data_IF_427009054041
#
_entry.id   IF_427009054041
#
_cell.length_a   1.000
_cell.length_b   1.000
_cell.length_c   1.000
_cell.angle_alpha   90.00
_cell.angle_beta   90.00
_cell.angle_gamma   90.00
#
_symmetry.space_group_name_H-M   'P 1'
#
loop_
_entity.id
_entity.type
_entity.pdbx_description
1 polymer ?
#
# COMPACT_ATOMS: atom_id res chain seq x y z
N UNK A 1 21.59 -1.55 24.36
CA UNK A 1 19.75 -1.71 24.33
C UNK A 1 20.11 -0.45 25.16
N UNK A 2 19.28 0.37 24.60
CA UNK A 2 18.67 1.71 25.32
C UNK A 2 17.41 1.67 26.04
N UNK A 3 17.38 1.95 27.25
CA UNK A 3 16.70 1.94 28.37
C UNK A 3 14.92 3.02 28.07
N UNK A 4 14.50 3.21 27.02
CA UNK A 4 13.52 3.67 27.00
C UNK A 4 12.28 2.81 26.49
N UNK A 5 11.63 2.71 27.89
CA UNK A 5 10.55 1.78 27.84
C UNK A 5 9.57 2.52 26.88
N UNK A 6 8.85 1.20 26.05
CA UNK A 6 7.90 1.97 25.44
C UNK A 6 6.46 2.58 26.02
N UNK A 7 6.45 3.42 26.16
CA UNK A 7 5.24 3.96 27.04
C UNK A 7 4.26 4.56 25.73
N UNK A 8 3.20 3.86 26.18
CA UNK A 8 2.10 3.81 25.28
C UNK A 8 1.78 5.29 25.38
N UNK A 9 1.25 5.63 24.22
CA UNK A 9 0.45 7.19 24.28
C UNK A 9 -0.94 6.74 24.36
N UNK A 10 -2.01 7.83 24.21
CA UNK A 10 -3.51 8.14 24.29
C UNK A 10 -3.90 7.01 23.50
N UNK A 11 -3.71 6.97 22.13
CA UNK A 11 -3.86 5.92 21.10
C UNK A 11 -3.72 4.48 21.59
N UNK A 12 -2.98 4.86 22.84
CA UNK A 12 -2.63 2.79 23.11
C UNK A 12 -1.21 2.46 22.00
N UNK A 13 -0.76 3.73 21.28
CA UNK A 13 0.09 2.87 20.04
C UNK A 13 1.41 3.66 20.53
N UNK A 14 2.91 3.26 20.26
CA UNK A 14 4.40 3.69 20.24
C UNK A 14 4.85 4.23 18.97
N UNK A 15 6.06 5.28 19.21
CA UNK A 15 6.73 4.92 18.39
C UNK A 15 7.35 4.20 17.62
N UNK A 16 7.37 3.21 18.09
CA UNK A 16 7.68 1.64 17.97
C UNK A 16 6.87 1.05 17.18
N UNK A 17 5.51 1.32 17.42
CA UNK A 17 4.48 -0.06 16.52
C UNK A 17 4.67 0.09 15.56
N UNK A 18 4.00 -1.08 15.19
CA UNK A 18 4.41 -1.24 13.61
C UNK A 18 3.33 -1.20 12.50
N UNK A 19 3.06 -1.28 11.58
CA UNK A 19 2.32 -0.84 10.55
C UNK A 19 1.36 -1.67 10.99
N UNK A 20 1.85 -3.17 11.31
CA UNK A 20 0.63 -3.87 11.60
C UNK A 20 0.15 -4.11 12.48
N UNK A 21 0.80 -3.89 13.75
CA UNK A 21 0.14 -3.92 14.48
C UNK A 21 -0.75 -2.95 15.27
N UNK A 22 -0.68 -1.82 14.43
CA UNK A 22 -1.65 -0.14 14.42
C UNK A 22 -2.83 -1.04 13.35
N UNK A 23 -2.54 -1.79 12.41
CA UNK A 23 -4.31 -2.01 11.85
C UNK A 23 -4.49 -3.32 12.44
N UNK A 24 -4.12 -4.07 13.36
CA UNK A 24 -4.98 -4.99 13.75
C UNK A 24 -6.59 -5.41 14.03
N UNK A 25 -6.74 -6.20 13.28
CA UNK A 25 -8.60 -6.48 13.55
C UNK A 25 -9.11 -5.64 12.15
N UNK A 26 -8.58 -4.85 11.66
CA UNK A 26 -9.66 -3.74 10.34
C UNK A 26 -9.44 -4.65 9.44
N UNK A 27 -10.90 -5.01 8.80
CA UNK A 27 -11.42 -5.33 7.83
C UNK A 27 -11.33 -4.20 6.39
N UNK A 28 -10.51 -4.41 5.85
CA UNK A 28 -10.16 -3.53 4.18
C UNK A 28 -10.71 -4.26 2.82
N UNK A 29 -11.84 -5.69 2.97
CA UNK A 29 -12.04 -6.46 1.92
C UNK A 29 -12.58 -5.64 1.12
N UNK A 30 -13.82 -4.39 1.19
CA UNK A 30 -14.39 -4.04 0.58
C UNK A 30 -13.86 -2.76 -0.05
N UNK A 31 -12.53 -2.44 0.03
CA UNK A 31 -11.99 -0.95 -0.30
C UNK A 31 -10.81 -1.23 -0.98
N UNK A 32 -10.64 -0.62 -1.97
CA UNK A 32 -9.57 -0.24 -2.95
C UNK A 32 -8.82 1.25 -2.45
N UNK A 33 -7.23 1.26 -2.90
CA UNK A 33 -6.62 2.10 -2.55
C UNK A 33 -5.57 2.29 -3.62
N UNK A 34 -5.20 3.24 -4.13
CA UNK A 34 -4.07 3.84 -5.13
C UNK A 34 -3.20 4.42 -3.44
N UNK A 35 -1.43 3.40 -4.20
CA UNK A 35 -0.39 3.86 -3.04
C UNK A 35 0.85 4.40 -4.10
N UNK A 36 1.02 5.14 -4.45
CA UNK A 36 1.77 5.96 -5.22
C UNK A 36 3.69 5.58 -4.60
N UNK A 37 4.49 5.31 -5.38
CA UNK A 37 5.72 4.97 -5.29
C UNK A 37 5.42 4.07 -4.41
N UNK A 38 4.72 2.63 -4.67
CA UNK A 38 4.79 1.50 -4.03
C UNK A 38 6.20 1.03 -4.21
N UNK A 39 6.99 0.65 -5.10
CA UNK A 39 8.01 -0.13 -5.12
C UNK A 39 9.20 0.21 -4.33
N UNK A 40 9.45 0.74 -2.94
CA UNK A 40 10.48 0.50 -2.09
C UNK A 40 9.89 1.35 -0.83
N UNK A 41 10.48 1.20 0.51
CA UNK A 41 10.36 2.23 1.67
C UNK A 41 8.78 1.74 2.15
N UNK A 42 8.84 3.30 2.65
CA UNK A 42 7.16 3.66 2.90
C UNK A 42 6.12 2.93 2.17
N UNK A 43 5.54 3.08 0.77
CA UNK A 43 5.13 2.84 0.31
C UNK A 43 4.79 1.10 0.19
N UNK A 44 5.64 0.65 -0.27
CA UNK A 44 5.92 -0.73 -0.13
C UNK A 44 5.49 -1.29 1.26
N UNK A 45 5.90 -0.93 2.53
CA UNK A 45 5.05 -1.28 3.17
C UNK A 45 4.18 -1.24 3.49
N UNK A 46 3.20 0.01 3.32
CA UNK A 46 1.99 0.42 2.70
C UNK A 46 1.20 0.11 2.01
N UNK A 47 1.34 -0.65 1.08
CA UNK A 47 1.04 -2.01 -0.06
C UNK A 47 0.93 -2.98 0.39
N UNK A 48 2.12 -3.66 1.13
CA UNK A 48 1.65 -4.90 2.16
C UNK A 48 0.94 -5.16 3.26
N UNK A 49 0.79 -3.65 3.96
CA UNK A 49 0.03 -3.76 5.55
C UNK A 49 -1.97 -3.90 4.56
N UNK A 50 -1.99 -2.77 3.68
CA UNK A 50 -3.04 -2.87 3.28
C UNK A 50 -3.51 -4.06 2.45
N UNK A 51 -3.01 -5.02 2.32
CA UNK A 51 -3.40 -5.89 0.70
C UNK A 51 -3.27 -7.07 2.14
N UNK A 52 -2.40 -6.98 3.18
CA UNK A 52 -2.50 -8.25 4.50
C UNK A 52 -4.16 -7.60 5.33
N UNK A 53 -4.68 -7.12 5.20
CA UNK A 53 -5.84 -5.95 5.69
C UNK A 53 -7.34 -6.41 4.36
N UNK A 54 -6.63 -7.52 3.26
CA UNK A 54 -7.57 -7.76 2.28
C UNK A 54 -8.06 -6.45 1.16
N UNK A 55 -7.34 -5.22 1.55
CA UNK A 55 -7.78 -3.93 0.55
C UNK A 55 -7.15 -4.26 -0.78
N UNK A 56 -7.68 -4.24 -2.18
CA UNK A 56 -7.09 -3.77 -3.26
C UNK A 56 -6.24 -3.13 -3.72
N UNK A 57 -4.75 -3.28 -3.69
CA UNK A 57 -3.93 -2.07 -3.62
C UNK A 57 -3.50 -2.17 -4.86
N UNK A 58 -3.78 -0.77 -5.86
CA UNK A 58 -3.01 -0.25 -6.98
C UNK A 58 -2.00 0.40 -6.83
N UNK A 59 -1.08 -0.58 -7.13
CA UNK A 59 0.36 0.18 -6.76
C UNK A 59 0.44 1.47 -8.00
N UNK A 60 0.50 2.37 -7.58
CA UNK A 60 1.22 3.68 -9.23
C UNK A 60 2.58 3.61 -9.12
N UNK A 61 3.24 3.28 -10.06
CA UNK A 61 4.96 3.51 -9.68
C UNK A 61 5.84 3.63 -11.38
N UNK A 62 6.47 4.30 -10.84
CA UNK A 62 7.94 4.55 -11.75
C UNK A 62 8.55 3.19 -12.57
N UNK A 63 9.21 2.63 -11.35
CA UNK A 63 10.00 0.94 -11.54
C UNK A 63 9.15 0.12 -11.45
N UNK A 64 8.85 0.08 -12.25
CA UNK A 64 7.93 -1.07 -12.67
C UNK A 64 8.51 -2.41 -12.35
N UNK A 65 10.11 -2.51 -12.23
CA UNK A 65 10.71 -3.96 -11.19
C UNK A 65 10.62 -4.00 -9.92
N UNK A 66 11.06 -2.93 -10.00
CA UNK A 66 10.53 -2.43 -8.02
C UNK A 66 9.55 -3.19 -7.81
N UNK A 67 8.54 -3.21 -8.02
CA UNK A 67 7.27 -2.77 -7.56
C UNK A 67 6.90 -4.37 -8.15
N UNK A 68 7.01 -4.84 -9.10
CA UNK A 68 7.09 -6.45 -9.04
C UNK A 68 7.65 -7.29 -8.14
N UNK A 69 8.95 -7.11 -7.81
CA UNK A 69 9.57 -7.83 -6.28
C UNK A 69 8.90 -7.48 -5.23
N UNK A 70 8.07 -6.14 -4.93
CA UNK A 70 7.63 -6.29 -3.95
C UNK A 70 6.15 -6.61 -3.98
N UNK A 71 5.52 -6.78 -4.69
CA UNK A 71 4.14 -7.35 -4.85
C UNK A 71 4.51 -9.19 -4.91
N UNK A 72 5.36 -10.18 -5.48
CA UNK A 72 6.07 -10.83 -4.83
C UNK A 72 6.36 -11.21 -3.96
N UNK A 73 7.00 -10.47 -2.98
CA UNK A 73 7.43 -10.42 -1.41
C UNK A 73 5.75 -10.34 -0.97
N UNK A 74 5.09 -9.78 -1.19
CA UNK A 74 3.52 -9.77 -0.73
C UNK A 74 3.08 -11.02 -1.12
N UNK A 75 2.80 -11.05 -1.73
CA UNK A 75 2.01 -12.50 -2.05
C UNK A 75 2.64 -13.49 -1.62
N UNK A 76 4.30 -14.05 -1.03
CA UNK A 76 4.60 -14.75 -0.35
C UNK A 76 3.82 -14.66 1.18
N UNK A 77 3.88 -13.62 1.45
CA UNK A 77 3.31 -13.10 2.74
C UNK A 77 1.44 -13.48 3.03
N UNK A 78 1.00 -13.01 1.65
CA UNK A 78 -0.09 -13.22 1.84
C UNK A 78 -0.42 -13.40 0.54
N UNK A 79 -0.96 -14.92 0.44
CA UNK A 79 -1.20 -15.41 -1.49
C UNK A 79 -2.32 -15.08 -2.07
N UNK A 80 -3.56 -14.57 -0.53
CA UNK A 80 -4.87 -14.16 -1.33
C UNK A 80 -4.97 -12.34 -1.65
N UNK A 81 -3.63 -12.08 -1.60
CA UNK A 81 -3.41 -10.46 -1.46
C UNK A 81 -3.80 -10.16 -3.04
N UNK A 82 -4.76 -8.96 -2.75
CA UNK A 82 -5.61 -8.39 -4.16
C UNK A 82 -4.33 -7.17 -4.84
N UNK A 83 -3.44 -7.23 -5.95
CA UNK A 83 -2.31 -6.39 -5.92
C UNK A 83 -2.15 -6.10 -7.61
N UNK A 84 -2.36 -4.88 -8.09
CA UNK A 84 -2.23 -4.34 -9.58
C UNK A 84 -1.20 -3.42 -9.71
N UNK A 85 -0.30 -3.69 -10.52
CA UNK A 85 0.94 -2.85 -10.54
C UNK A 85 0.50 -1.46 -11.99
N UNK A 86 0.13 -0.32 -11.91
CA UNK A 86 0.28 0.59 -13.10
C UNK A 86 1.35 1.14 -13.23
N UNK A 87 1.76 1.79 -14.23
CA UNK A 87 2.72 2.89 -14.54
C UNK A 87 1.93 4.26 -14.03
N UNK A 88 3.07 5.07 -13.12
CA UNK A 88 2.30 6.61 -12.61
C UNK A 88 3.73 7.49 -12.81
N UNK A 89 4.02 7.92 -13.84
CA UNK A 89 4.91 9.32 -13.37
C UNK A 89 4.22 10.23 -13.07
N UNK A 90 4.51 10.61 -11.69
CA UNK A 90 3.45 11.93 -11.03
C UNK A 90 4.44 13.19 -11.69
N UNK A 91 5.02 13.63 -12.41
CA UNK A 91 6.00 14.88 -12.89
C UNK A 91 5.08 14.66 -14.40
N UNK A 92 4.63 13.86 -14.89
CA UNK A 92 4.02 14.00 -16.18
C UNK A 92 2.19 13.96 -16.33
N UNK A 93 1.65 15.02 -16.72
CA UNK A 93 0.19 14.96 -16.69
C UNK A 93 -0.34 14.15 -17.54
N UNK A 94 0.80 13.52 -18.78
CA UNK A 94 -0.04 12.62 -19.88
C UNK A 94 0.20 11.71 -19.05
N UNK A 95 1.35 10.89 -17.97
CA UNK A 95 1.19 9.79 -17.55
C UNK A 95 -0.30 9.59 -16.52
N UNK A 96 -0.10 10.53 -15.63
CA UNK A 96 -1.31 10.71 -14.77
C UNK A 96 -2.62 10.37 -15.44
N UNK A 97 -2.78 10.98 -16.71
CA UNK A 97 -4.36 10.90 -17.31
C UNK A 97 -4.38 9.72 -17.34
N UNK A 98 -3.21 9.16 -18.07
CA UNK A 98 -3.39 7.29 -18.97
C UNK A 98 -3.24 6.51 -17.29
N UNK A 99 -2.84 6.83 -16.73
CA UNK A 99 -2.98 5.92 -15.29
C UNK A 99 -4.39 6.20 -14.82
N UNK A 100 -5.38 6.89 -14.91
CA UNK A 100 -6.78 7.65 -14.75
C UNK A 100 -7.19 6.49 -15.34
N UNK A 101 -6.97 6.77 -16.94
CA UNK A 101 -8.17 6.22 -17.78
C UNK A 101 -8.08 4.60 -17.26
N UNK A 102 -6.83 3.92 -16.89
CA UNK A 102 -6.82 2.89 -16.81
C UNK A 102 -7.15 2.37 -15.71
N UNK A 103 -7.04 2.74 -14.54
CA UNK A 103 -7.56 2.69 -13.12
C UNK A 103 -9.36 2.40 -12.82
N UNK A 104 -9.92 3.94 -13.95
CA UNK A 104 -11.40 3.69 -14.11
C UNK A 104 -11.90 2.29 -15.11
N UNK A 105 -10.85 1.97 -16.16
CA UNK A 105 -11.62 0.38 -16.47
C UNK A 105 -11.92 -0.83 -15.95
N UNK A 106 -10.75 -0.24 -14.92
CA UNK A 106 -11.61 -1.67 -13.64
C UNK A 106 -12.62 -1.52 -12.97
N UNK A 107 -13.63 -0.10 -13.04
CA UNK A 107 -14.52 -0.43 -12.34
C UNK A 107 -14.44 -0.74 -11.25
N UNK A 108 -13.50 -0.13 -10.55
CA UNK A 108 -13.44 -0.07 -8.85
C UNK A 108 -13.81 1.36 -8.40
N UNK A 109 -13.81 1.16 -7.23
CA UNK A 109 -13.98 2.99 -6.35
C UNK A 109 -13.24 3.19 -5.72
N UNK A 110 -12.67 3.99 -5.73
CA UNK A 110 -11.83 5.07 -5.01
C UNK A 110 -11.61 5.01 -3.42
N UNK A 111 -11.46 4.34 -2.60
CA UNK A 111 -11.61 4.83 -1.38
C UNK A 111 -10.20 5.26 -0.71
N UNK A 112 -8.96 5.17 -0.96
CA UNK A 112 -8.15 5.25 -0.04
C UNK A 112 -6.77 5.86 -1.06
N UNK A 113 -6.27 7.01 -1.28
CA UNK A 113 -5.18 7.53 -1.92
C UNK A 113 -4.09 7.84 -1.00
N UNK A 114 -2.49 7.45 -1.62
CA UNK A 114 -1.63 7.54 -0.36
C UNK A 114 -0.29 7.97 -1.21
#
# INVERSE_FOLDING_TARGET
MWPFSRKLGASGFSWSSTAEEVTEGVDGTALTAIVTGASSGIGAETARVLALRGVHVIMGVIDMIGAKNVKEAIHKETPTAKIDILELDLSSMASIRDFVSKFKSYGLSLNILM
#
